data_IF_730347171961
#
_entry.id   IF_730347171961
#
_cell.length_a   1.000
_cell.length_b   1.000
_cell.length_c   1.000
_cell.angle_alpha   90.00
_cell.angle_beta   90.00
_cell.angle_gamma   90.00
#
_symmetry.space_group_name_H-M   'P 1'
#
loop_
_entity.id
_entity.type
_entity.pdbx_description
1 polymer ?
#
# COMPACT_ATOMS: atom_id res chain seq x y z
N UNK A 1 -10.28 -7.37 -33.02
CA UNK A 1 -9.29 -7.01 -32.38
C UNK A 1 -9.19 -5.67 -31.13
N UNK A 2 -9.01 -6.54 -30.30
CA UNK A 2 -9.50 -5.89 -28.94
C UNK A 2 -8.00 -5.22 -28.55
N UNK A 3 -8.25 -3.83 -28.47
CA UNK A 3 -7.24 -2.80 -28.35
C UNK A 3 -6.88 -3.37 -27.20
N UNK A 4 -5.26 -3.63 -27.09
CA UNK A 4 -4.50 -3.97 -25.52
C UNK A 4 -3.70 -2.69 -25.14
N UNK A 5 -3.90 -1.52 -25.92
CA UNK A 5 -3.40 -0.63 -25.07
C UNK A 5 -4.11 0.23 -23.97
N UNK A 6 -4.90 -0.58 -23.44
CA UNK A 6 -5.44 0.53 -22.34
C UNK A 6 -5.43 -0.28 -20.99
N UNK A 7 -4.65 -1.16 -20.89
CA UNK A 7 -4.73 -1.88 -19.62
C UNK A 7 -3.33 -0.97 -18.69
N UNK A 8 -3.33 0.09 -17.99
CA UNK A 8 -2.23 0.56 -17.48
C UNK A 8 -2.29 -0.20 -16.27
N UNK A 9 -0.83 -0.82 -15.76
CA UNK A 9 -0.80 -1.49 -14.67
C UNK A 9 -0.61 -0.39 -13.84
N UNK A 10 -0.47 -1.18 -11.92
CA UNK A 10 -0.01 -0.36 -11.31
C UNK A 10 0.65 -1.61 -10.50
N UNK A 11 1.34 -0.83 -9.67
CA UNK A 11 2.60 -1.26 -8.46
C UNK A 11 1.79 -0.85 -7.28
N UNK A 12 1.22 -2.28 -6.90
CA UNK A 12 0.81 -1.54 -5.10
C UNK A 12 0.95 -2.52 -4.04
N UNK A 13 0.95 -2.09 -3.11
CA UNK A 13 1.52 -3.00 -1.97
C UNK A 13 -0.20 -2.94 -1.06
N UNK A 14 -0.50 -4.26 -0.60
CA UNK A 14 -1.57 -4.61 0.16
C UNK A 14 -1.61 -4.56 1.54
N UNK A 15 -3.10 -3.51 2.12
CA UNK A 15 -3.36 -3.09 3.19
C UNK A 15 -3.96 -4.49 4.31
N UNK A 16 -3.61 -4.64 5.12
CA UNK A 16 -3.92 -5.88 6.25
C UNK A 16 -4.59 -5.03 7.47
N UNK A 17 -5.50 -5.34 8.48
CA UNK A 17 -5.75 -4.87 9.81
C UNK A 17 -4.03 -5.18 10.51
N UNK A 18 -4.24 -4.43 11.30
CA UNK A 18 -2.92 -4.05 12.01
C UNK A 18 -2.30 -5.31 12.70
N UNK A 19 -3.76 -5.95 13.52
CA UNK A 19 -3.45 -7.47 14.35
C UNK A 19 -2.55 -6.81 15.96
N UNK A 20 -2.15 -7.47 16.25
CA UNK A 20 -0.99 -6.93 17.71
C UNK A 20 0.29 -6.61 17.50
N UNK A 21 1.01 -6.76 16.16
CA UNK A 21 2.15 -6.73 15.71
C UNK A 21 2.85 -5.79 14.55
N UNK A 22 3.42 -5.09 14.04
CA UNK A 22 3.83 -4.43 13.18
C UNK A 22 4.99 -5.09 12.98
N UNK A 23 5.66 -5.45 12.18
CA UNK A 23 7.08 -6.34 11.44
C UNK A 23 7.89 -5.10 10.49
N UNK A 24 9.13 -5.35 11.14
CA UNK A 24 10.28 -4.30 10.08
C UNK A 24 10.20 -4.33 8.56
N UNK A 25 9.52 -4.90 7.67
CA UNK A 25 8.76 -4.51 6.52
C UNK A 25 7.54 -4.22 6.17
N UNK A 26 6.91 -3.61 7.86
CA UNK A 26 5.53 -3.59 7.43
C UNK A 26 5.65 -1.85 8.06
N UNK A 27 4.31 -1.01 7.54
CA UNK A 27 3.80 0.45 8.09
C UNK A 27 2.61 0.32 8.52
N UNK A 28 2.61 1.11 9.85
CA UNK A 28 1.55 1.13 10.58
C UNK A 28 0.41 2.08 10.19
N UNK A 29 -0.46 2.13 9.41
CA UNK A 29 -1.84 2.51 9.32
C UNK A 29 -2.84 3.27 10.83
N UNK A 30 -2.67 4.22 11.55
CA UNK A 30 -3.52 4.60 12.53
C UNK A 30 -4.67 4.88 12.13
N UNK A 31 -6.32 4.74 12.73
CA UNK A 31 -7.65 4.92 12.65
C UNK A 31 -7.43 6.12 12.77
N UNK A 32 -7.08 6.92 13.86
CA UNK A 32 -6.99 8.27 14.24
C UNK A 32 -6.38 9.41 12.95
N UNK A 33 -5.47 8.89 12.02
CA UNK A 33 -5.06 9.22 11.21
C UNK A 33 -5.61 9.20 9.43
N UNK A 34 -6.41 7.89 9.40
CA UNK A 34 -7.36 7.56 8.61
C UNK A 34 -8.65 6.64 8.60
N UNK A 35 -9.55 7.81 9.23
CA UNK A 35 -10.71 7.25 9.61
C UNK A 35 -11.64 6.14 8.81
N UNK A 36 -11.61 6.63 7.76
CA UNK A 36 -11.91 6.22 6.40
C UNK A 36 -11.68 4.40 6.48
N UNK A 37 -10.53 3.71 6.80
CA UNK A 37 -10.11 2.77 7.33
C UNK A 37 -11.19 1.46 7.99
N UNK A 38 -11.33 2.54 9.36
CA UNK A 38 -12.47 2.29 10.01
C UNK A 38 -12.21 1.24 10.97
N UNK A 39 -10.62 1.31 10.96
CA UNK A 39 -9.74 0.30 12.42
C UNK A 39 -7.84 0.72 11.88
N UNK A 40 -7.59 0.09 12.97
CA UNK A 40 -6.23 0.19 12.93
C UNK A 40 -5.43 -0.71 11.80
N UNK A 41 -4.90 -0.46 10.81
CA UNK A 41 -4.22 -0.79 9.40
C UNK A 41 -2.53 -1.39 9.08
N UNK A 42 -2.50 -1.80 8.73
CA UNK A 42 -0.77 -1.82 7.80
C UNK A 42 -0.67 -2.23 6.51
N UNK A 43 -0.18 -1.64 5.95
CA UNK A 43 0.96 -1.90 4.80
C UNK A 43 2.16 -2.64 4.99
N UNK A 44 1.52 -4.15 4.27
CA UNK A 44 3.02 -5.34 3.88
C UNK A 44 3.90 -4.49 2.70
N UNK A 45 4.99 -4.23 2.88
CA UNK A 45 6.25 -3.51 2.34
C UNK A 45 6.87 -4.91 1.68
N UNK A 46 6.79 -6.17 1.69
CA UNK A 46 7.04 -7.06 1.63
C UNK A 46 6.43 -8.01 0.60
N UNK A 47 5.36 -7.40 0.01
CA UNK A 47 4.18 -8.54 -0.90
C UNK A 47 3.53 -7.26 -1.79
N UNK A 48 4.63 -7.47 -3.01
CA UNK A 48 4.25 -6.28 -3.78
C UNK A 48 3.97 -7.24 -4.62
N UNK A 49 2.81 -6.34 -5.76
CA UNK A 49 2.40 -7.26 -6.61
C UNK A 49 1.46 -6.14 -7.49
N UNK A 50 1.32 -6.21 -9.07
CA UNK A 50 1.18 -5.54 -9.97
C UNK A 50 -0.59 -5.90 -10.10
N UNK A 51 -1.70 -4.81 -10.39
CA UNK A 51 -2.64 -4.78 -11.09
C UNK A 51 -3.34 -3.87 -11.73
N UNK A 52 -4.03 -4.24 -12.81
CA UNK A 52 -4.64 -3.20 -13.83
C UNK A 52 -5.51 -2.05 -12.62
N UNK A 53 -5.25 -0.67 -13.40
CA UNK A 53 -5.72 0.59 -12.84
C UNK A 53 -7.47 0.32 -12.70
N UNK A 54 -7.99 -0.87 -13.59
CA UNK A 54 -9.36 -0.88 -13.85
C UNK A 54 -9.84 -2.24 -12.70
N UNK A 55 -9.04 -2.54 -11.62
CA UNK A 55 -9.57 -3.18 -10.75
C UNK A 55 -9.77 -2.93 -9.68
N UNK A 56 -9.13 -1.50 -9.65
CA UNK A 56 -9.84 -0.56 -8.55
C UNK A 56 -11.38 0.25 -8.69
N UNK A 57 -11.90 0.00 -7.43
CA UNK A 57 -13.20 0.61 -7.11
C UNK A 57 -13.38 1.84 -6.81
N UNK A 58 -12.24 2.04 -5.73
CA UNK A 58 -12.73 3.21 -5.44
C UNK A 58 -11.48 3.58 -4.30
N UNK A 59 -11.17 5.30 -4.71
CA UNK A 59 -10.24 5.86 -3.83
C UNK A 59 -10.84 5.82 -2.55
N UNK A 60 -9.89 5.58 -1.22
CA UNK A 60 -10.57 5.73 0.07
C UNK A 60 -9.87 6.64 0.47
N UNK A 61 -8.63 7.03 0.93
CA UNK A 61 -7.72 8.14 1.16
C UNK A 61 -6.26 8.22 0.72
N UNK A 62 -6.05 9.56 0.59
CA UNK A 62 -4.18 9.62 0.38
C UNK A 62 -3.64 8.96 1.06
N UNK A 63 -2.14 8.54 0.97
CA UNK A 63 -1.51 8.69 2.31
C UNK A 63 -0.78 9.72 2.76
N UNK A 64 -0.73 9.85 3.77
CA UNK A 64 0.13 11.39 4.13
C UNK A 64 1.67 11.05 4.31
N UNK A 65 2.70 12.42 4.28
CA UNK A 65 3.68 12.52 3.87
C UNK A 65 4.42 11.28 4.90
N UNK A 66 4.51 11.33 5.95
CA UNK A 66 5.50 10.85 7.20
C UNK A 66 5.23 9.31 6.54
N UNK A 67 3.69 8.44 6.45
CA UNK A 67 3.75 7.44 6.12
C UNK A 67 3.88 6.63 5.06
N UNK A 68 3.49 8.02 3.53
CA UNK A 68 4.58 7.59 2.16
C UNK A 68 5.98 7.74 2.11
N UNK A 69 6.80 8.06 3.53
CA UNK A 69 7.97 8.44 3.35
C UNK A 69 8.61 6.61 4.36
N UNK A 70 7.61 6.84 4.74
CA UNK A 70 7.88 5.33 5.94
C UNK A 70 7.98 3.90 4.98
N UNK A 71 6.94 4.12 3.97
CA UNK A 71 6.44 2.87 3.14
C UNK A 71 7.98 3.00 2.27
N UNK A 72 8.10 4.17 1.72
CA UNK A 72 9.57 4.08 0.73
C UNK A 72 10.37 3.15 0.77
N UNK A 73 11.09 4.63 2.32
CA UNK A 73 12.29 3.30 3.25
C UNK A 73 11.63 1.87 3.48
N UNK A 74 11.32 1.24 3.87
CA UNK A 74 10.40 -0.56 4.14
C UNK A 74 10.46 -0.88 2.80
N UNK A 75 10.12 -0.52 1.45
CA UNK A 75 10.31 -0.99 0.18
C UNK A 75 11.94 -1.28 -0.01
N UNK A 76 12.38 -0.08 -0.09
CA UNK A 76 13.68 0.01 -0.50
C UNK A 76 14.72 -1.20 0.19
N UNK A 77 14.44 -1.20 1.54
CA UNK A 77 15.29 -2.01 2.23
C UNK A 77 14.77 -3.46 2.17
N UNK A 78 13.47 -3.71 2.03
CA UNK A 78 13.12 -5.07 1.66
C UNK A 78 13.80 -5.47 0.07
N UNK A 79 13.70 -4.31 -0.78
CA UNK A 79 14.26 -4.22 -1.99
C UNK A 79 15.78 -4.55 -1.95
N UNK A 80 16.34 -4.19 -0.96
CA UNK A 80 18.03 -4.20 -1.08
C UNK A 80 18.65 -3.57 -1.83
N UNK A 81 17.71 -2.07 -1.77
CA UNK A 81 18.29 -1.07 -2.38
C UNK A 81 18.89 -0.28 -2.12
N UNK A 82 19.01 0.07 -0.53
CA UNK A 82 19.70 0.44 0.38
C UNK A 82 20.57 -0.13 1.32
#
# INVERSE_FOLDING_TARGET
MTDVSNYKKVTCLPIQDKGTRVGPAEVELLNSSYPLLGKDCKILCYEIYTLYEADFKRLICPLQDNDRREVQERVKRYLRLV
#
